data_IF_063682266170
#
_entry.id   IF_063682266170
#
_cell.length_a   1.000
_cell.length_b   1.000
_cell.length_c   1.000
_cell.angle_alpha   90.00
_cell.angle_beta   90.00
_cell.angle_gamma   90.00
#
_symmetry.space_group_name_H-M   'P 1'
#
loop_
_entity.id
_entity.type
_entity.pdbx_description
1 polymer ?
#
# COMPACT_ATOMS: atom_id res chain seq x y z
N UNK A 1 -14.88 -29.81 2.85
CA UNK A 1 -14.61 -31.22 3.71
C UNK A 1 -13.52 -30.52 4.51
N UNK A 2 -13.13 -31.32 5.85
CA UNK A 2 -12.02 -30.72 6.68
C UNK A 2 -11.04 -32.06 6.55
N UNK A 3 -9.63 -32.24 6.48
CA UNK A 3 -8.89 -33.48 6.11
C UNK A 3 -8.40 -33.60 7.97
N UNK A 4 -7.97 -32.53 8.40
CA UNK A 4 -7.79 -32.29 9.83
C UNK A 4 -8.49 -31.34 10.35
N UNK A 5 -8.37 -31.45 11.73
CA UNK A 5 -8.87 -30.81 12.29
C UNK A 5 -7.62 -29.95 13.55
N UNK A 6 -7.48 -28.78 13.80
CA UNK A 6 -6.86 -28.08 15.23
C UNK A 6 -7.71 -27.46 15.86
N UNK A 7 -8.42 -28.06 16.93
CA UNK A 7 -8.75 -27.44 17.81
C UNK A 7 -8.23 -26.62 18.93
N UNK A 8 -8.25 -24.98 19.28
CA UNK A 8 -7.23 -24.22 20.29
C UNK A 8 -8.79 -24.06 21.44
N UNK A 9 -8.01 -23.38 22.20
CA UNK A 9 -8.80 -22.97 23.28
C UNK A 9 -8.73 -21.17 23.24
N UNK A 10 -9.84 -20.74 23.69
CA UNK A 10 -9.79 -19.02 24.04
C UNK A 10 -8.12 -19.11 24.30
N UNK A 11 -7.46 -19.33 25.32
CA UNK A 11 -6.03 -18.68 25.48
C UNK A 11 -4.85 -19.51 24.55
N UNK A 12 -5.30 -20.36 23.32
CA UNK A 12 -4.49 -20.60 22.68
C UNK A 12 -3.41 -21.62 22.51
N UNK A 13 -4.47 -22.75 23.89
CA UNK A 13 -3.73 -24.15 23.93
C UNK A 13 -4.39 -25.27 22.72
N UNK A 14 -4.05 -26.36 22.98
CA UNK A 14 -4.36 -27.09 22.21
C UNK A 14 -5.34 -27.87 22.80
N UNK A 15 -6.27 -28.77 22.38
CA UNK A 15 -7.69 -29.41 22.73
C UNK A 15 -7.41 -30.75 22.26
N UNK A 16 -7.28 -30.24 20.74
CA UNK A 16 -7.19 -31.51 19.84
C UNK A 16 -6.34 -31.31 18.37
N UNK A 17 -6.00 -32.30 17.77
CA UNK A 17 -5.28 -32.23 16.37
C UNK A 17 -5.31 -33.73 16.09
N UNK A 18 -5.95 -33.78 14.53
CA UNK A 18 -6.14 -35.11 14.54
C UNK A 18 -6.87 -35.10 12.73
N UNK A 19 -7.34 -36.46 12.19
CA UNK A 19 -8.20 -36.37 11.51
C UNK A 19 -9.49 -36.68 11.67
N UNK A 20 -10.48 -36.01 11.15
CA UNK A 20 -11.85 -36.08 11.61
C UNK A 20 -12.96 -37.28 11.81
N UNK A 21 -12.24 -38.36 10.64
CA UNK A 21 -12.95 -39.16 10.23
C UNK A 21 -14.25 -38.95 9.44
N UNK A 22 -15.02 -40.53 9.32
CA UNK A 22 -16.56 -40.50 8.43
C UNK A 22 -17.11 -39.50 9.52
N UNK A 23 -18.04 -38.52 8.92
CA UNK A 23 -18.92 -38.07 9.85
C UNK A 23 -18.63 -37.27 11.22
N UNK A 24 -17.06 -37.37 11.51
CA UNK A 24 -16.50 -36.92 12.44
C UNK A 24 -16.42 -37.56 13.66
N UNK A 25 -16.37 -38.92 12.83
CA UNK A 25 -16.55 -39.96 14.75
C UNK A 25 -15.01 -40.21 15.17
N UNK A 26 -14.60 -39.99 14.66
CA UNK A 26 -12.57 -40.04 15.66
C UNK A 26 -12.40 -39.52 16.35
N UNK A 27 -13.63 -37.81 16.04
CA UNK A 27 -13.24 -36.55 17.35
C UNK A 27 -14.02 -36.43 17.92
N UNK A 28 -15.56 -37.11 18.24
CA UNK A 28 -16.39 -37.33 18.65
C UNK A 28 -16.10 -38.78 19.76
N UNK A 29 -15.26 -39.71 19.33
CA UNK A 29 -14.99 -40.61 20.22
C UNK A 29 -13.88 -40.35 20.78
N UNK A 30 -13.16 -39.74 20.57
CA UNK A 30 -11.84 -38.97 21.27
C UNK A 30 -12.73 -37.92 22.39
N UNK A 31 -13.47 -37.22 22.55
CA UNK A 31 -13.89 -36.09 23.25
C UNK A 31 -14.76 -37.02 23.90
N UNK A 32 -15.90 -38.02 23.59
CA UNK A 32 -16.66 -38.84 24.43
C UNK A 32 -16.05 -39.51 25.74
N UNK A 33 -14.75 -40.35 25.09
CA UNK A 33 -13.31 -40.70 25.93
C UNK A 33 -12.94 -40.02 27.13
N UNK A 34 -12.83 -38.59 27.26
CA UNK A 34 -12.53 -37.83 27.66
C UNK A 34 -13.16 -37.31 28.25
N UNK A 35 -14.70 -37.80 28.57
CA UNK A 35 -15.94 -37.18 29.33
C UNK A 35 -16.90 -36.19 29.00
N UNK A 36 -16.86 -35.80 27.44
CA UNK A 36 -18.26 -35.26 26.57
C UNK A 36 -18.99 -35.82 27.07
N UNK A 37 -19.83 -34.81 27.08
CA UNK A 37 -21.54 -35.39 26.82
C UNK A 37 -21.77 -36.44 25.47
N UNK A 38 -22.44 -37.33 25.15
CA UNK A 38 -22.68 -38.00 23.75
C UNK A 38 -23.39 -37.41 22.87
N UNK A 39 -22.37 -37.26 22.03
CA UNK A 39 -23.37 -36.41 20.48
C UNK A 39 -24.57 -37.40 19.84
N UNK A 40 -25.43 -36.64 20.08
CA UNK A 40 -26.79 -37.24 19.58
C UNK A 40 -27.05 -37.42 17.89
N UNK A 41 -27.81 -39.12 17.90
CA UNK A 41 -27.57 -39.01 16.59
C UNK A 41 -28.58 -38.12 15.42
N UNK A 42 -27.96 -37.56 14.87
CA UNK A 42 -28.63 -36.39 13.80
C UNK A 42 -28.26 -34.92 13.92
N UNK A 43 -27.61 -34.62 15.30
CA UNK A 43 -26.86 -33.45 15.63
C UNK A 43 -25.50 -33.79 14.52
N UNK A 44 -25.76 -31.80 14.61
CA UNK A 44 -23.70 -31.67 13.90
C UNK A 44 -23.10 -31.73 14.69
N UNK A 45 -21.96 -32.67 14.21
CA UNK A 45 -20.65 -32.95 15.11
C UNK A 45 -19.41 -31.62 15.49
N UNK A 46 -19.78 -30.44 14.79
CA UNK A 46 -19.00 -29.55 14.63
C UNK A 46 -20.13 -28.27 15.43
N UNK A 47 -21.13 -28.65 15.68
CA UNK A 47 -21.67 -27.49 16.35
C UNK A 47 -21.98 -28.25 18.28
N UNK A 48 -21.93 -29.43 18.28
CA UNK A 48 -21.95 -29.83 19.16
C UNK A 48 -20.17 -29.59 19.99
N UNK A 49 -19.62 -29.90 18.73
CA UNK A 49 -17.95 -29.86 19.55
C UNK A 49 -17.58 -28.28 20.56
N UNK A 50 -18.24 -27.34 19.57
CA UNK A 50 -18.34 -26.15 19.96
C UNK A 50 -19.22 -25.89 20.97
N UNK A 51 -20.40 -26.64 21.22
CA UNK A 51 -20.92 -26.44 22.79
C UNK A 51 -20.32 -27.08 23.66
N UNK A 52 -19.47 -28.65 23.81
CA UNK A 52 -18.70 -29.09 24.79
C UNK A 52 -17.65 -28.01 24.64
N UNK A 53 -16.92 -27.09 23.68
CA UNK A 53 -15.42 -26.61 23.84
C UNK A 53 -15.90 -25.03 24.72
N UNK A 54 -16.97 -24.08 24.77
CA UNK A 54 -17.52 -23.21 25.22
C UNK A 54 -18.18 -23.78 26.67
N UNK A 55 -18.84 -24.80 27.21
CA UNK A 55 -19.26 -25.39 28.17
C UNK A 55 -18.32 -25.37 29.38
N UNK A 56 -16.94 -25.73 28.72
CA UNK A 56 -15.55 -25.82 28.91
C UNK A 56 -14.89 -24.18 29.62
N UNK A 57 -15.52 -23.65 28.98
CA UNK A 57 -14.97 -21.94 29.58
C UNK A 57 -15.33 -21.39 31.24
N UNK A 58 -14.48 -21.14 31.29
CA UNK A 58 -15.18 -20.66 33.05
C UNK A 58 -16.10 -19.89 32.92
N UNK A 59 -17.07 -20.20 33.28
CA UNK A 59 -18.25 -18.95 33.28
C UNK A 59 -17.85 -18.09 34.59
N UNK A 60 -17.74 -16.70 33.96
CA UNK A 60 -17.46 -15.14 35.23
C UNK A 60 -17.99 -15.56 36.49
N UNK A 61 -19.03 -16.67 37.22
CA UNK A 61 -19.71 -17.04 38.46
C UNK A 61 -18.95 -18.33 38.97
N UNK A 62 -18.36 -19.18 38.64
CA UNK A 62 -17.74 -20.32 38.70
C UNK A 62 -16.12 -20.26 39.14
N UNK A 63 -15.59 -20.19 39.75
CA UNK A 63 -14.32 -20.26 40.83
C UNK A 63 -13.69 -21.41 40.35
N UNK A 64 -13.31 -22.29 39.21
CA UNK A 64 -12.49 -23.33 39.28
C UNK A 64 -11.69 -24.25 37.47
N UNK A 65 -10.58 -24.14 37.18
CA UNK A 65 -10.27 -24.47 36.14
C UNK A 65 -10.43 -25.47 35.31
N UNK A 66 -11.08 -25.29 34.57
CA UNK A 66 -12.13 -26.61 34.16
C UNK A 66 -11.08 -26.76 32.82
N UNK A 67 -10.91 -25.43 32.15
CA UNK A 67 -10.33 -25.21 30.99
C UNK A 67 -8.61 -25.69 30.81
N UNK A 68 -7.99 -26.09 32.08
CA UNK A 68 -6.33 -26.57 31.84
C UNK A 68 -6.66 -28.02 31.98
N UNK A 69 -7.63 -28.54 32.15
CA UNK A 69 -8.05 -29.79 32.66
C UNK A 69 -8.04 -30.89 30.93
N UNK A 70 -8.30 -30.23 30.30
CA UNK A 70 -8.74 -30.52 28.60
C UNK A 70 -7.66 -30.05 28.22
N UNK A 71 -6.75 -29.47 27.95
CA UNK A 71 -5.80 -29.05 27.59
C UNK A 71 -4.66 -29.86 28.29
N UNK A 72 -4.49 -30.33 29.18
CA UNK A 72 -3.75 -31.46 29.44
C UNK A 72 -4.08 -32.81 29.55
N UNK A 73 -5.21 -33.26 28.90
CA UNK A 73 -5.77 -34.62 28.57
C UNK A 73 -5.29 -34.57 27.37
N UNK A 74 -5.37 -33.46 26.64
CA UNK A 74 -4.55 -33.73 25.57
C UNK A 74 -2.99 -34.11 25.44
N UNK A 75 -2.41 -33.18 26.51
CA UNK A 75 -1.44 -33.38 26.81
C UNK A 75 -0.65 -34.87 26.84
N UNK A 76 -1.45 -35.49 27.18
CA UNK A 76 -1.44 -37.03 28.37
C UNK A 76 -1.91 -38.00 26.93
N UNK A 77 -2.76 -37.59 26.12
CA UNK A 77 -3.53 -38.42 24.98
C UNK A 77 -2.24 -39.53 24.30
N UNK A 78 -2.52 -39.90 23.78
CA UNK A 78 -2.13 -41.34 22.89
C UNK A 78 -2.20 -40.78 21.40
N UNK A 79 -2.81 -39.74 20.70
CA UNK A 79 -3.28 -39.29 20.28
C UNK A 79 -2.33 -37.91 19.88
N UNK A 80 -2.14 -37.33 20.51
CA UNK A 80 -0.88 -36.65 21.28
C UNK A 80 0.94 -37.17 20.34
N UNK A 81 0.80 -38.15 21.22
CA UNK A 81 1.95 -38.71 21.28
C UNK A 81 2.24 -39.61 19.53
N UNK A 82 1.24 -40.06 18.66
CA UNK A 82 0.92 -40.50 17.48
C UNK A 82 1.78 -39.47 16.69
N UNK A 83 0.87 -38.22 16.73
CA UNK A 83 1.26 -36.86 16.11
C UNK A 83 2.66 -36.44 16.37
N UNK A 84 2.93 -36.87 17.34
CA UNK A 84 4.86 -36.21 17.79
C UNK A 84 5.89 -37.33 17.04
N UNK A 85 5.51 -37.91 16.98
CA UNK A 85 6.30 -39.85 16.45
C UNK A 85 5.90 -39.26 15.03
N UNK A 86 4.93 -39.23 14.37
CA UNK A 86 4.66 -38.67 12.54
C UNK A 86 5.69 -37.47 12.48
N UNK A 87 5.65 -36.53 13.34
CA UNK A 87 6.48 -35.11 13.31
C UNK A 87 8.07 -35.51 13.50
N UNK A 88 8.49 -36.59 14.44
CA UNK A 88 9.55 -36.71 14.66
C UNK A 88 10.49 -37.65 13.42
N UNK A 89 9.75 -38.64 13.14
CA UNK A 89 9.91 -38.92 11.72
C UNK A 89 9.99 -38.12 10.20
N UNK A 90 9.54 -37.24 10.31
CA UNK A 90 9.40 -36.09 9.13
C UNK A 90 10.70 -35.22 9.59
N UNK A 91 11.06 -34.66 10.30
CA UNK A 91 12.04 -34.14 10.82
C UNK A 91 13.62 -35.06 10.60
N UNK A 92 13.55 -36.72 10.82
CA UNK A 92 14.33 -37.37 10.81
C UNK A 92 14.23 -37.54 8.95
N UNK A 93 13.27 -38.00 8.30
CA UNK A 93 13.41 -37.49 6.92
C UNK A 93 14.07 -36.83 5.89
N UNK A 94 13.62 -35.54 6.61
CA UNK A 94 14.03 -34.34 6.27
C UNK A 94 15.59 -34.19 6.23
N UNK A 95 16.31 -34.20 5.20
CA UNK A 95 18.23 -33.74 5.52
C UNK A 95 18.00 -32.43 6.08
N UNK A 96 18.71 -32.59 7.12
CA UNK A 96 18.81 -31.30 8.26
C UNK A 96 20.01 -30.98 7.04
N UNK A 97 19.73 -29.07 6.71
CA UNK A 97 20.64 -28.45 5.42
C UNK A 97 22.26 -28.50 6.31
N UNK A 98 23.00 -29.45 5.73
CA UNK A 98 24.44 -29.71 6.07
C UNK A 98 24.99 -28.25 5.87
N UNK A 99 25.46 -27.69 6.38
CA UNK A 99 26.59 -26.47 5.49
C UNK A 99 27.68 -27.29 5.34
N UNK A 100 27.78 -28.45 3.71
CA UNK A 100 28.44 -28.45 3.11
C UNK A 100 28.88 -27.39 2.23
N UNK A 101 30.39 -27.28 2.67
CA UNK A 101 30.46 -26.02 1.48
C UNK A 101 30.94 -27.13 0.08
N UNK A 102 30.02 -26.67 -0.67
CA UNK A 102 29.87 -26.73 -2.14
C UNK A 102 28.52 -26.11 -2.64
N UNK A 103 28.82 -25.08 -3.46
CA UNK A 103 27.59 -24.61 -3.84
C UNK A 103 26.45 -24.12 -3.07
N UNK A 104 25.86 -22.97 -2.85
CA UNK A 104 25.07 -22.18 -3.13
C UNK A 104 23.97 -23.00 -3.34
N UNK A 105 22.96 -23.00 -2.79
CA UNK A 105 21.86 -23.39 -3.69
C UNK A 105 20.65 -21.93 -3.21
N UNK A 106 20.13 -21.58 -4.29
CA UNK A 106 19.68 -20.53 -4.60
C UNK A 106 19.07 -20.06 -3.46
N UNK A 107 19.37 -19.15 -2.71
CA UNK A 107 18.68 -18.36 -1.32
C UNK A 107 17.09 -18.18 -2.04
N UNK A 108 16.13 -19.73 -1.46
CA UNK A 108 14.68 -18.62 -1.76
C UNK A 108 14.39 -17.51 -1.97
N UNK A 109 14.37 -17.52 -2.99
CA UNK A 109 14.27 -15.46 -3.58
C UNK A 109 12.83 -15.02 -3.11
N UNK A 110 12.97 -14.37 -2.11
CA UNK A 110 12.09 -14.01 -1.27
C UNK A 110 10.90 -13.35 -2.38
N UNK A 111 11.00 -13.25 -3.41
CA UNK A 111 9.75 -13.19 -4.58
C UNK A 111 10.18 -14.10 -5.62
N UNK A 112 9.15 -14.31 -6.28
CA UNK A 112 9.36 -15.66 -7.65
C UNK A 112 9.73 -14.96 -8.34
N UNK A 113 9.82 -13.58 -8.88
CA UNK A 113 10.19 -12.92 -10.32
C UNK A 113 11.58 -12.44 -10.05
N UNK A 114 12.22 -11.87 -11.32
CA UNK A 114 13.64 -11.35 -11.04
C UNK A 114 12.67 -9.26 -10.47
N UNK A 115 13.98 -8.67 -10.42
CA UNK A 115 13.25 -7.30 -10.04
C UNK A 115 12.95 -6.79 -11.21
N UNK A 116 12.95 -6.62 -11.99
CA UNK A 116 13.22 -5.88 -13.42
C UNK A 116 11.86 -6.06 -14.07
N UNK A 117 11.42 -7.61 -14.22
CA UNK A 117 10.16 -8.12 -14.20
C UNK A 117 8.16 -7.88 -13.43
N UNK A 118 9.12 -7.95 -12.02
CA UNK A 118 8.14 -7.12 -11.09
C UNK A 118 7.61 -5.39 -11.41
N UNK A 119 9.16 -4.95 -11.32
CA UNK A 119 9.08 -3.58 -11.86
C UNK A 119 8.22 -3.03 -12.98
N UNK A 120 8.01 -4.22 -14.19
CA UNK A 120 7.01 -3.66 -15.49
C UNK A 120 5.88 -4.13 -15.49
N UNK A 121 5.95 -5.23 -14.95
CA UNK A 121 4.31 -5.53 -14.23
C UNK A 121 3.39 -4.93 -13.75
N UNK A 122 4.37 -4.33 -12.63
CA UNK A 122 3.98 -3.49 -11.40
C UNK A 122 3.63 -2.07 -12.34
N UNK A 123 4.74 -2.03 -12.92
CA UNK A 123 4.28 -0.26 -13.64
C UNK A 123 3.22 -0.34 -14.46
N UNK A 124 3.21 -1.73 -15.51
CA UNK A 124 1.75 -1.80 -16.58
C UNK A 124 0.41 -1.87 -15.21
N UNK A 125 0.27 -2.50 -14.47
CA UNK A 125 -0.66 -2.06 -13.34
C UNK A 125 -1.23 -1.27 -12.89
N UNK A 126 -0.05 -0.05 -12.47
CA UNK A 126 -0.59 1.35 -12.14
C UNK A 126 -1.26 1.83 -12.84
N UNK A 127 -0.16 1.95 -14.01
CA UNK A 127 -1.04 2.89 -15.44
C UNK A 127 -2.55 2.90 -15.65
N UNK A 128 -2.68 1.11 -15.71
CA UNK A 128 -3.82 0.63 -16.15
C UNK A 128 -5.08 0.98 -14.79
N UNK A 129 -4.45 1.06 -13.30
CA UNK A 129 -5.22 1.33 -12.77
C UNK A 129 -5.58 3.32 -12.60
N UNK A 130 -4.33 4.34 -12.41
CA UNK A 130 -4.42 5.56 -13.02
C UNK A 130 -5.02 5.49 -14.35
N UNK A 131 -5.66 5.06 -15.37
CA UNK A 131 -5.96 5.00 -15.98
C UNK A 131 -7.47 4.36 -16.27
N UNK A 132 -7.68 3.69 -15.53
CA UNK A 132 -9.20 3.16 -15.37
C UNK A 132 -10.08 3.79 -14.14
N UNK A 133 -9.65 4.99 -13.44
CA UNK A 133 -10.05 5.73 -12.79
C UNK A 133 -9.61 7.29 -13.15
N UNK A 134 -11.08 7.27 -14.08
CA UNK A 134 -10.50 8.92 -14.46
C UNK A 134 -10.84 9.82 -13.82
N UNK A 135 -11.69 10.02 -12.51
CA UNK A 135 -12.13 10.84 -11.45
C UNK A 135 -10.59 11.25 -11.19
N UNK A 136 -9.74 10.85 -10.82
CA UNK A 136 -8.20 11.00 -10.47
C UNK A 136 -7.55 11.88 -11.70
N UNK A 137 -7.61 11.16 -12.32
CA UNK A 137 -6.90 12.01 -14.09
C UNK A 137 -7.55 13.18 -14.04
N UNK A 138 -9.03 12.99 -14.59
CA UNK A 138 -9.23 14.29 -15.21
C UNK A 138 -9.79 15.43 -14.23
N UNK A 139 -9.97 14.95 -12.88
CA UNK A 139 -10.00 16.33 -11.84
C UNK A 139 -9.12 16.66 -12.09
N UNK A 140 -7.41 16.21 -11.69
CA UNK A 140 -6.16 16.49 -11.80
C UNK A 140 -6.10 17.42 -13.00
N UNK A 141 -6.43 17.00 -13.98
CA UNK A 141 -6.06 17.20 -15.15
C UNK A 141 -6.47 18.93 -15.53
N UNK A 142 -7.72 19.29 -14.91
CA UNK A 142 -9.11 19.99 -14.93
C UNK A 142 -8.41 20.55 -14.02
N UNK A 143 -8.76 20.71 -12.94
CA UNK A 143 -8.27 21.89 -11.28
C UNK A 143 -6.23 22.33 -12.35
N UNK A 144 -6.03 21.68 -13.05
CA UNK A 144 -4.47 22.11 -12.69
C UNK A 144 -4.91 23.42 -13.85
N UNK A 145 -5.32 22.99 -15.16
CA UNK A 145 -5.15 23.70 -16.71
C UNK A 145 -6.23 25.26 -16.00
N UNK A 146 -7.46 24.62 -15.39
CA UNK A 146 -8.52 26.15 -15.09
C UNK A 146 -7.56 26.77 -14.26
N UNK A 147 -6.76 26.19 -12.95
CA UNK A 147 -5.99 27.14 -12.17
C UNK A 147 -5.39 27.79 -12.91
N UNK A 148 -4.18 27.02 -13.86
CA UNK A 148 -3.65 27.94 -14.76
C UNK A 148 -3.50 29.19 -15.54
N UNK A 149 -5.20 28.69 -16.63
CA UNK A 149 -5.77 29.34 -17.42
C UNK A 149 -6.29 30.46 -16.38
N UNK A 150 -6.67 30.78 -15.56
CA UNK A 150 -7.65 31.44 -14.72
C UNK A 150 -6.14 32.71 -13.93
N UNK A 151 -4.76 32.24 -13.56
CA UNK A 151 -3.98 33.12 -13.27
C UNK A 151 -3.28 33.80 -14.65
N UNK A 152 -3.32 33.11 -15.93
CA UNK A 152 -2.61 33.34 -16.97
C UNK A 152 -4.03 35.07 -17.78
N UNK A 153 -5.21 34.72 -18.02
CA UNK A 153 -6.05 35.28 -17.95
C UNK A 153 -6.22 36.86 -17.07
N UNK A 154 -6.05 36.41 -15.93
CA UNK A 154 -6.03 37.68 -14.66
C UNK A 154 -4.96 38.46 -15.39
N UNK A 155 -3.75 37.88 -16.02
CA UNK A 155 -2.64 38.83 -15.93
C UNK A 155 -2.57 39.06 -17.63
N UNK A 156 -3.66 39.12 -17.91
CA UNK A 156 -3.86 38.97 -19.55
C UNK A 156 -2.61 40.57 -19.95
N UNK A 157 -1.57 40.15 -21.27
CA UNK A 157 -1.09 40.76 -21.87
C UNK A 157 -0.10 42.16 -20.71
N UNK A 158 0.54 41.07 -20.50
CA UNK A 158 1.90 42.01 -19.12
C UNK A 158 2.26 43.31 -19.84
N UNK A 159 2.85 44.16 -19.30
CA UNK A 159 2.98 45.29 -19.87
C UNK A 159 5.04 45.57 -19.61
N UNK A 160 5.58 45.82 -20.59
CA UNK A 160 6.94 46.05 -20.44
C UNK A 160 7.02 47.26 -19.31
N UNK A 161 6.51 47.19 -18.06
CA UNK A 161 7.13 48.31 -17.09
C UNK A 161 7.25 47.83 -16.15
N UNK A 162 7.85 48.92 -15.16
CA UNK A 162 8.23 48.02 -13.63
C UNK A 162 6.90 47.52 -12.97
N UNK A 163 5.83 48.18 -12.83
CA UNK A 163 4.72 47.38 -12.48
C UNK A 163 4.08 46.30 -13.74
N UNK A 164 4.45 45.95 -14.11
CA UNK A 164 4.41 44.37 -15.35
C UNK A 164 4.96 43.26 -14.62
N UNK A 165 7.02 43.58 -14.53
CA UNK A 165 7.76 43.13 -13.74
C UNK A 165 7.01 42.32 -12.20
N UNK A 166 6.79 43.14 -11.40
CA UNK A 166 5.94 43.31 -10.16
C UNK A 166 4.54 41.99 -10.53
N UNK A 167 3.61 42.53 -11.39
CA UNK A 167 2.30 41.72 -12.11
C UNK A 167 2.74 40.19 -12.01
N UNK A 168 4.22 39.80 -13.46
CA UNK A 168 4.66 38.73 -13.46
C UNK A 168 5.06 38.07 -12.00
N UNK A 169 5.52 38.71 -11.49
CA UNK A 169 6.52 37.88 -10.59
C UNK A 169 5.33 37.54 -9.00
N UNK A 170 3.89 38.56 -9.52
CA UNK A 170 3.13 37.47 -8.64
C UNK A 170 2.02 36.49 -9.40
N UNK A 171 2.25 36.39 -10.57
CA UNK A 171 1.61 35.50 -11.57
C UNK A 171 2.59 33.97 -11.36
N UNK A 172 4.35 34.41 -11.28
CA UNK A 172 4.76 32.98 -10.98
C UNK A 172 4.80 32.53 -9.34
N UNK A 173 4.36 33.25 -8.79
CA UNK A 173 3.83 32.81 -7.15
C UNK A 173 2.93 32.30 -7.28
N UNK A 174 1.62 32.55 -8.16
CA UNK A 174 0.34 31.95 -8.25
C UNK A 174 0.25 30.43 -8.40
N UNK A 175 1.33 30.79 -9.86
CA UNK A 175 1.50 29.61 -10.17
C UNK A 175 2.29 28.01 -9.50
N UNK A 176 3.14 28.46 -8.46
CA UNK A 176 3.71 27.92 -7.69
C UNK A 176 2.40 26.99 -6.50
N UNK A 177 1.80 27.76 -6.05
CA UNK A 177 0.43 27.72 -5.69
C UNK A 177 -0.19 25.91 -6.03
N UNK A 178 0.15 25.99 -7.46
CA UNK A 178 -0.43 24.60 -7.99
C UNK A 178 -0.17 23.44 -7.12
N UNK A 179 1.40 23.39 -6.49
CA UNK A 179 1.91 22.52 -5.39
C UNK A 179 0.59 22.08 -4.55
N UNK A 180 0.18 22.73 -3.91
CA UNK A 180 -0.81 22.22 -2.58
C UNK A 180 -2.11 21.82 -3.23
N UNK A 181 -2.25 22.42 -4.71
CA UNK A 181 -3.34 21.96 -4.67
C UNK A 181 -3.29 20.03 -5.67
N UNK A 182 -1.70 20.26 -5.95
CA UNK A 182 -1.72 18.56 -6.63
C UNK A 182 -1.16 18.00 -5.43
N UNK A 183 -0.55 18.38 -4.88
CA UNK A 183 -0.05 17.15 -2.93
C UNK A 183 -1.35 16.90 -2.45
N UNK A 184 -2.72 17.62 -2.30
CA UNK A 184 -4.11 17.11 -1.88
C UNK A 184 -4.38 15.95 -2.49
N UNK A 185 -4.09 15.81 -4.09
CA UNK A 185 -4.62 14.29 -4.33
C UNK A 185 -3.61 13.50 -4.86
N UNK A 186 -2.14 13.44 -4.70
CA UNK A 186 -0.96 12.81 -4.70
C UNK A 186 -0.75 11.90 -3.13
N UNK A 187 -0.54 12.63 -2.27
CA UNK A 187 -0.76 11.88 -0.89
C UNK A 187 -2.05 10.96 -0.76
N UNK A 188 -2.87 11.26 -0.67
CA UNK A 188 -3.94 10.81 0.01
C UNK A 188 -3.70 9.00 -1.18
N UNK A 189 -4.12 8.85 -2.47
CA UNK A 189 -3.48 7.78 -3.15
C UNK A 189 -3.03 7.28 -3.20
N UNK A 190 -1.56 7.79 -2.87
CA UNK A 190 -0.70 6.57 -2.53
C UNK A 190 -0.37 6.12 -1.65
N UNK A 191 -1.20 6.84 -0.36
CA UNK A 191 -1.32 6.50 1.35
C UNK A 191 -2.28 5.34 0.84
N UNK A 192 -3.17 5.12 0.43
CA UNK A 192 -4.60 4.12 0.21
C UNK A 192 -3.56 2.92 -0.38
N UNK A 193 -2.81 3.36 -1.80
CA UNK A 193 -1.99 1.99 -2.28
C UNK A 193 -0.95 1.35 -1.83
N UNK A 194 0.06 2.04 -0.44
CA UNK A 194 0.52 1.44 0.46
C UNK A 194 -0.39 0.63 1.42
N UNK A 195 -1.58 1.38 1.66
CA UNK A 195 -2.25 0.75 2.68
C UNK A 195 -2.76 -1.01 2.21
N UNK A 196 -2.67 -1.04 0.92
CA UNK A 196 -3.11 -2.18 0.20
C UNK A 196 -2.09 -3.09 0.04
N UNK A 197 -0.99 -2.73 -0.46
CA UNK A 197 0.08 -3.26 -0.23
C UNK A 197 0.56 -3.82 1.16
N UNK A 198 0.90 -3.01 2.16
CA UNK A 198 1.29 -3.62 3.67
C UNK A 198 -0.01 -4.65 4.24
N UNK A 199 -1.04 -4.51 4.11
CA UNK A 199 -2.25 -5.48 4.06
C UNK A 199 -2.06 -6.75 3.66
N UNK A 200 -2.38 -6.47 2.53
CA UNK A 200 -1.62 -7.75 1.56
C UNK A 200 -0.76 -8.61 0.71
N UNK A 201 -0.09 -7.24 0.20
CA UNK A 201 0.75 -7.75 -1.05
C UNK A 201 2.19 -7.84 -0.14
N UNK A 202 2.56 -7.40 0.34
CA UNK A 202 3.70 -7.53 1.60
C UNK A 202 3.51 -9.11 2.26
N UNK A 203 2.58 -9.81 3.21
CA UNK A 203 1.94 -10.61 3.35
C UNK A 203 2.36 -12.30 2.15
N UNK A 204 2.28 -11.96 1.35
CA UNK A 204 1.69 -12.89 0.03
C UNK A 204 3.36 -12.49 -0.33
N UNK A 205 4.06 -11.87 -0.06
CA UNK A 205 5.70 -11.71 -0.70
C UNK A 205 5.01 -12.14 -2.59
N UNK A 206 4.00 -11.00 -3.01
CA UNK A 206 3.81 -10.61 -4.49
C UNK A 206 5.54 -10.11 -5.03
N UNK A 207 5.82 -8.74 -4.51
CA UNK A 207 6.60 -8.09 -5.07
C UNK A 207 7.33 -7.09 -4.10
N UNK A 208 8.40 -6.49 -4.20
CA UNK A 208 9.03 -5.60 -3.30
C UNK A 208 8.86 -4.48 -3.22
N UNK A 209 8.72 -4.07 -1.88
CA UNK A 209 8.76 -2.68 -1.50
C UNK A 209 9.36 -1.73 -2.61
N UNK A 210 10.54 -1.63 -2.63
CA UNK A 210 11.16 -0.62 -3.60
C UNK A 210 10.22 -0.21 -5.35
N UNK A 211 10.30 -1.82 -5.70
CA UNK A 211 9.27 -1.58 -6.62
C UNK A 211 8.07 -1.19 -6.95
N UNK A 212 7.92 -1.26 -5.89
CA UNK A 212 6.04 -0.66 -5.80
C UNK A 212 6.46 0.99 -5.94
N UNK A 213 7.35 1.46 -5.00
CA UNK A 213 7.29 3.32 -5.31
C UNK A 213 8.34 3.46 -6.34
N UNK A 214 9.07 2.54 -7.22
CA UNK A 214 9.52 2.99 -8.61
C UNK A 214 8.17 3.00 -9.72
N UNK A 215 7.63 2.24 -9.65
CA UNK A 215 6.37 1.77 -10.27
C UNK A 215 5.91 3.51 -10.29
N UNK A 216 5.44 3.56 -8.75
CA UNK A 216 4.16 4.49 -8.13
C UNK A 216 4.89 5.87 -9.38
N UNK A 217 6.25 6.37 -8.56
CA UNK A 217 6.80 7.60 -9.10
C UNK A 217 7.67 7.78 -10.66
N UNK A 218 7.39 6.34 -11.28
CA UNK A 218 7.32 6.70 -12.75
C UNK A 218 6.32 7.05 -13.28
N UNK A 219 5.06 6.10 -12.87
CA UNK A 219 3.84 6.44 -13.45
C UNK A 219 3.13 7.77 -13.28
N UNK A 220 3.46 7.95 -12.20
CA UNK A 220 3.07 9.83 -11.47
C UNK A 220 3.76 10.20 -12.69
N UNK A 221 4.98 10.74 -12.62
CA UNK A 221 5.92 11.26 -13.27
C UNK A 221 5.59 11.65 -14.79
N UNK A 222 4.83 10.49 -15.46
CA UNK A 222 4.55 10.17 -16.98
C UNK A 222 3.10 11.26 -17.19
N UNK A 223 2.11 11.09 -15.91
CA UNK A 223 1.36 11.87 -15.91
C UNK A 223 1.39 13.40 -15.60
N UNK A 224 2.39 13.73 -15.01
CA UNK A 224 2.54 14.98 -14.66
C UNK A 224 3.10 15.79 -16.02
N UNK A 225 3.89 15.26 -16.43
CA UNK A 225 4.61 15.08 -17.77
C UNK A 225 3.22 16.03 -18.91
N UNK A 226 2.34 15.00 -19.25
CA UNK A 226 1.12 15.03 -19.62
C UNK A 226 0.04 16.37 -19.30
N UNK A 227 0.19 16.91 -17.96
CA UNK A 227 -0.22 17.81 -17.29
C UNK A 227 0.45 18.93 -17.70
N UNK A 228 1.66 19.01 -17.50
CA UNK A 228 2.77 20.48 -18.16
C UNK A 228 2.82 21.05 -18.65
N UNK A 229 1.99 20.39 -20.12
CA UNK A 229 1.54 21.09 -21.39
C UNK A 229 0.36 21.91 -21.25
N UNK A 230 -0.76 21.53 -21.01
CA UNK A 230 -2.04 22.56 -20.63
C UNK A 230 -1.40 23.47 -19.50
N UNK A 231 -1.03 23.43 -18.10
CA UNK A 231 -0.40 24.25 -17.65
C UNK A 231 0.33 25.62 -18.05
N UNK A 232 1.16 24.71 -19.10
CA UNK A 232 2.14 25.96 -19.91
C UNK A 232 1.68 26.62 -21.26
N UNK A 233 0.46 26.39 -22.00
CA UNK A 233 -0.34 26.91 -23.05
C UNK A 233 -1.37 27.85 -21.99
N UNK A 234 -1.73 27.55 -21.55
CA UNK A 234 -2.87 28.34 -20.29
C UNK A 234 -1.88 29.53 -19.70
N UNK A 235 -1.06 29.01 -19.19
CA UNK A 235 -0.15 30.37 -18.30
C UNK A 235 0.61 31.28 -19.81
N UNK A 236 1.24 30.98 -20.30
CA UNK A 236 2.32 30.85 -21.52
C UNK A 236 2.02 32.27 -22.70
N UNK A 237 0.55 31.60 -22.71
CA UNK A 237 0.01 32.31 -23.94
C UNK A 237 -0.83 33.52 -23.35
N UNK A 238 -1.74 33.47 -22.39
CA UNK A 238 -2.35 34.57 -21.95
C UNK A 238 -1.75 35.53 -21.29
N UNK A 239 -0.56 35.57 -20.87
CA UNK A 239 0.42 36.42 -20.08
C UNK A 239 1.13 36.91 -21.02
N UNK A 240 1.25 36.91 -22.06
CA UNK A 240 1.94 37.64 -23.69
C UNK A 240 3.34 37.66 -23.40
N UNK A 241 3.60 36.59 -22.60
CA UNK A 241 5.49 36.73 -22.61
C UNK A 241 5.76 36.27 -23.99
N UNK A 242 5.42 35.69 -24.96
CA UNK A 242 6.12 35.51 -26.60
C UNK A 242 6.22 37.11 -27.09
N UNK A 243 5.59 38.23 -26.41
CA UNK A 243 5.72 39.07 -27.55
C UNK A 243 7.01 40.06 -26.36
N UNK A 244 7.67 39.78 -25.20
CA UNK A 244 8.27 40.43 -24.73
C UNK A 244 10.04 40.45 -25.39
N UNK A 245 10.25 40.08 -26.85
CA UNK A 245 11.22 39.44 -27.48
C UNK A 245 12.32 40.50 -27.52
N UNK A 246 12.99 40.33 -26.89
CA UNK A 246 14.56 40.71 -27.10
C UNK A 246 15.58 40.23 -28.36
N UNK A 247 16.52 41.31 -29.07
CA UNK A 247 16.58 40.98 -30.61
C UNK A 247 17.71 39.71 -30.63
N UNK A 248 18.22 39.34 -29.37
CA UNK A 248 19.34 38.71 -28.73
C UNK A 248 18.68 37.02 -28.47
N UNK A 249 17.31 36.84 -28.17
CA UNK A 249 16.74 35.72 -27.84
C UNK A 249 15.38 34.92 -29.05
N UNK A 250 15.62 33.87 -29.12
CA UNK A 250 14.70 33.93 -29.57
C UNK A 250 13.36 33.38 -28.82
N UNK A 251 12.30 33.66 -29.92
CA UNK A 251 10.77 33.30 -28.88
C UNK A 251 10.39 31.92 -29.05
N UNK A 252 11.29 30.97 -29.66
CA UNK A 252 11.29 29.57 -29.44
C UNK A 252 12.15 29.08 -28.25
N UNK A 253 13.14 29.48 -28.07
CA UNK A 253 13.94 29.42 -26.67
C UNK A 253 13.55 29.61 -25.70
N UNK A 254 12.88 30.70 -25.47
CA UNK A 254 12.12 31.50 -24.10
C UNK A 254 10.72 30.76 -23.88
N UNK A 255 10.13 30.23 -24.99
CA UNK A 255 9.15 29.18 -24.90
C UNK A 255 9.54 27.87 -24.41
N UNK A 256 10.23 27.14 -24.88
CA UNK A 256 10.73 25.89 -24.18
C UNK A 256 11.69 26.31 -23.44
N UNK A 257 12.00 27.36 -22.92
CA UNK A 257 13.03 27.14 -21.46
C UNK A 257 11.79 27.42 -20.08
N UNK A 258 10.92 28.26 -20.59
CA UNK A 258 9.27 28.20 -19.61
C UNK A 258 8.94 27.27 -19.44
N UNK A 259 8.36 26.52 -20.40
CA UNK A 259 8.01 24.82 -20.44
C UNK A 259 9.05 23.90 -19.52
N UNK A 260 10.11 24.42 -19.70
CA UNK A 260 11.17 22.96 -18.77
C UNK A 260 11.22 23.22 -17.58
N UNK A 261 11.12 24.69 -17.54
CA UNK A 261 10.37 24.96 -15.96
C UNK A 261 9.13 24.31 -15.24
N UNK A 262 8.54 25.02 -15.99
CA UNK A 262 7.08 24.73 -15.66
C UNK A 262 7.07 22.94 -15.70
N UNK A 263 7.30 22.28 -16.30
CA UNK A 263 7.53 20.77 -16.35
C UNK A 263 8.78 20.36 -15.23
N UNK A 264 9.89 20.77 -15.11
CA UNK A 264 10.65 20.72 -13.92
C UNK A 264 9.49 20.84 -12.60
N UNK A 265 9.43 21.63 -12.20
CA UNK A 265 8.34 21.87 -11.24
C UNK A 265 7.25 20.92 -10.82
N UNK A 266 6.43 20.49 -12.04
CA UNK A 266 5.56 19.72 -11.83
C UNK A 266 5.67 18.31 -11.43
N UNK A 267 7.08 18.31 -12.11
CA UNK A 267 7.66 16.88 -11.82
C UNK A 267 8.63 16.62 -10.15
N UNK A 268 9.25 17.70 -9.46
CA UNK A 268 9.56 17.79 -8.20
C UNK A 268 8.95 17.90 -7.53
N UNK A 269 7.59 18.73 -7.78
CA UNK A 269 6.31 18.66 -7.02
C UNK A 269 5.24 17.45 -7.02
N UNK A 270 5.56 16.57 -7.65
CA UNK A 270 4.80 15.02 -7.44
C UNK A 270 5.60 14.20 -6.49
N UNK A 271 7.20 13.96 -6.88
CA UNK A 271 7.95 13.76 -5.99
C UNK A 271 8.39 14.16 -4.64
N UNK A 272 8.18 15.46 -4.21
CA UNK A 272 8.49 15.82 -3.34
C UNK A 272 6.66 15.25 -2.25
N UNK A 273 6.04 15.36 -3.16
CA UNK A 273 4.59 14.63 -1.91
C UNK A 273 4.29 13.35 -2.24
N UNK A 274 4.86 12.52 -2.87
CA UNK A 274 5.41 10.92 -2.88
C UNK A 274 6.25 10.75 -1.93
N UNK A 275 7.35 11.54 -1.68
CA UNK A 275 8.62 11.34 -0.47
C UNK A 275 7.68 11.73 1.09
N UNK A 276 6.55 12.21 1.36
CA UNK A 276 6.10 12.57 2.32
C UNK A 276 4.90 11.66 2.97
N UNK A 277 4.00 11.41 1.31
CA UNK A 277 3.45 10.23 1.54
C UNK A 277 3.65 9.01 2.13
N UNK A 278 4.98 8.40 1.74
CA UNK A 278 5.92 7.49 2.25
C UNK A 278 6.45 7.29 3.44
N UNK A 279 6.70 9.08 3.76
CA UNK A 279 7.10 9.30 5.47
C UNK A 279 6.08 8.98 6.31
N UNK A 280 4.78 9.37 6.15
CA UNK A 280 3.81 9.97 7.01
C UNK A 280 2.81 8.64 6.96
N UNK A 281 2.18 8.05 7.81
CA UNK A 281 1.50 6.85 8.20
C UNK A 281 -0.46 7.38 7.33
N UNK A 282 -0.62 8.77 8.21
CA UNK A 282 -1.61 9.72 7.82
C UNK A 282 -1.52 10.49 6.92
N UNK A 283 -2.60 10.62 5.81
CA UNK A 283 -2.34 11.45 5.20
C UNK A 283 -3.09 12.75 5.09
N UNK A 284 -3.79 13.12 5.85
CA UNK A 284 -3.72 14.37 6.14
C UNK A 284 -2.76 15.18 7.21
N UNK A 285 -1.68 14.65 7.80
CA UNK A 285 -0.58 14.84 8.45
C UNK A 285 0.13 15.28 7.00
N UNK A 286 0.40 14.15 6.46
CA UNK A 286 1.54 14.48 5.15
C UNK A 286 1.17 15.54 4.44
N UNK A 287 -0.02 15.95 4.09
CA UNK A 287 -0.70 17.13 3.10
C UNK A 287 -0.21 18.45 3.97
N UNK A 288 -0.45 18.22 5.37
CA UNK A 288 0.11 19.46 6.22
C UNK A 288 1.77 19.90 6.16
N UNK A 289 2.41 18.69 6.65
CA UNK A 289 3.75 18.52 6.63
C UNK A 289 4.32 18.85 5.00
N UNK A 290 4.00 18.68 3.85
CA UNK A 290 4.43 18.62 2.34
C UNK A 290 4.02 19.95 2.27
N UNK A 291 2.95 20.61 2.57
CA UNK A 291 2.40 22.09 2.56
C UNK A 291 3.41 23.12 3.21
N UNK A 292 3.74 22.99 4.53
CA UNK A 292 4.56 24.04 5.53
C UNK A 292 5.89 23.74 4.52
N UNK A 293 6.56 22.69 3.97
CA UNK A 293 7.90 22.73 3.58
C UNK A 293 8.01 23.61 2.66
N UNK A 294 6.80 23.42 1.76
CA UNK A 294 6.97 23.72 0.69
C UNK A 294 6.50 25.61 0.64
N UNK A 295 5.67 25.75 1.71
CA UNK A 295 5.77 27.27 2.11
C UNK A 295 6.95 28.06 2.61
N UNK A 296 7.61 26.97 3.16
CA UNK A 296 9.28 27.42 3.93
C UNK A 296 9.99 27.21 2.65
N UNK A 297 10.14 26.69 1.47
CA UNK A 297 10.93 27.27 0.58
C UNK A 297 10.82 28.29 -0.36
N UNK A 298 9.20 28.05 -0.14
CA UNK A 298 9.16 29.39 -0.90
C UNK A 298 9.26 30.91 0.01
N UNK A 299 9.23 31.03 1.10
CA UNK A 299 9.41 32.25 1.69
C UNK A 299 11.17 32.43 1.75
N UNK A 300 11.93 31.47 1.44
CA UNK A 300 13.45 31.61 1.19
C UNK A 300 13.79 31.31 -0.33
N UNK A 301 12.91 31.09 -1.23
CA UNK A 301 13.41 31.39 -2.57
C UNK A 301 13.74 32.77 -3.12
N UNK A 302 14.08 33.93 -2.23
CA UNK A 302 14.52 35.24 -2.76
C UNK A 302 13.40 36.39 -2.81
#
# INVERSE_FOLDING_TARGET
MFDRLLLLNNSGKTLYFGDLGQDASILVDYLESKGAPECRQGENPAEWMFEVTRSMEPSVAQSEPKTEEWSEKWQQSQQRQSVLRELSDFLAKTPTPQKTAATPAPKPHAYAASPLQQFLIVSQRTLQDQWRDPVYLYTKIALCTILSLLNGISFYYIPLNIQGLTSLLFSIFLISQLFSTVDQLIIPRLTDGRAVFEARERHSHSYSWPVFIASDVLIESLWQTVISVPVFVSWYYPTGLQRNGDVSFSTAERGGLTFMFIWLFNLWSSTLSQLFAVGISQAEVAVQMATLCFWLALVFCG
#
